data_IF_723276202634
#
_entry.id   IF_723276202634
#
_cell.length_a   1.000
_cell.length_b   1.000
_cell.length_c   1.000
_cell.angle_alpha   90.00
_cell.angle_beta   90.00
_cell.angle_gamma   90.00
#
_symmetry.space_group_name_H-M   'P 1'
#
loop_
_entity.id
_entity.type
_entity.pdbx_description
1 polymer ?
#
# COMPACT_ATOMS: atom_id res chain seq x y z
N UNK A 1 -4.71 -5.84 25.23
CA UNK A 1 -5.25 -6.72 25.64
C UNK A 1 -5.45 -8.21 24.66
N UNK A 2 -4.84 -8.85 25.11
CA UNK A 2 -4.66 -10.47 24.01
C UNK A 2 -5.86 -10.83 23.31
N UNK A 3 -6.09 -11.53 22.44
CA UNK A 3 -6.93 -11.93 22.04
C UNK A 3 -6.91 -13.62 22.88
N UNK A 4 -8.20 -13.90 23.03
CA UNK A 4 -8.58 -14.90 24.30
C UNK A 4 -9.39 -15.44 23.87
N UNK A 5 -10.00 -16.76 24.15
CA UNK A 5 -10.97 -17.14 24.06
C UNK A 5 -12.11 -16.89 25.49
N UNK A 6 -13.35 -17.68 25.99
CA UNK A 6 -13.85 -18.01 26.67
C UNK A 6 -13.99 -18.97 27.22
N UNK A 7 -13.12 -19.62 28.29
CA UNK A 7 -12.13 -20.82 29.15
C UNK A 7 -13.63 -21.27 30.05
N UNK A 8 -13.89 -22.10 30.24
CA UNK A 8 -14.53 -22.98 31.89
C UNK A 8 -13.98 -23.23 33.00
N UNK A 9 -12.72 -22.32 32.81
CA UNK A 9 -12.12 -22.26 34.00
C UNK A 9 -10.56 -23.56 34.14
N UNK A 10 -9.86 -23.96 33.16
CA UNK A 10 -9.11 -25.33 32.75
C UNK A 10 -8.07 -25.47 32.24
N UNK A 11 -7.41 -23.68 31.31
CA UNK A 11 -6.92 -23.80 30.45
C UNK A 11 -7.26 -22.98 29.20
N UNK A 12 -5.75 -22.83 28.63
CA UNK A 12 -6.00 -21.47 27.10
C UNK A 12 -6.73 -22.56 26.45
N UNK A 13 -7.72 -21.90 25.68
CA UNK A 13 -8.42 -22.34 24.50
C UNK A 13 -7.51 -22.97 22.94
N UNK A 14 -7.28 -24.05 22.73
CA UNK A 14 -6.96 -24.66 21.73
C UNK A 14 -8.02 -24.48 20.30
N UNK A 15 -7.59 -23.70 19.09
CA UNK A 15 -8.72 -23.86 18.21
C UNK A 15 -8.13 -25.35 17.48
N UNK A 16 -9.43 -26.08 17.55
CA UNK A 16 -9.68 -27.29 16.28
C UNK A 16 -9.12 -28.34 16.64
N UNK A 17 -9.64 -29.59 17.32
CA UNK A 17 -9.80 -30.93 16.11
C UNK A 17 -11.09 -31.68 16.59
N UNK A 18 -11.99 -31.25 17.14
CA UNK A 18 -13.29 -31.36 17.21
C UNK A 18 -14.25 -31.69 15.88
N UNK A 19 -14.09 -33.05 15.66
CA UNK A 19 -14.75 -33.76 14.42
C UNK A 19 -16.05 -34.09 15.43
N UNK A 20 -17.47 -33.64 15.14
CA UNK A 20 -18.85 -33.61 15.14
C UNK A 20 -18.90 -35.54 14.83
N UNK A 21 -18.46 -36.01 16.08
CA UNK A 21 -18.79 -37.67 15.56
C UNK A 21 -20.68 -37.94 16.45
N UNK A 22 -21.09 -39.12 15.53
CA UNK A 22 -22.24 -39.68 16.65
C UNK A 22 -22.38 -39.69 18.15
N UNK A 23 -20.76 -39.95 18.35
CA UNK A 23 -20.85 -39.97 20.50
C UNK A 23 -21.06 -38.75 21.03
N UNK A 24 -20.72 -37.31 20.06
CA UNK A 24 -20.91 -36.45 20.69
C UNK A 24 -22.20 -35.64 20.84
N UNK A 25 -23.17 -36.55 20.01
CA UNK A 25 -24.71 -36.00 19.96
C UNK A 25 -25.35 -37.02 21.17
N UNK A 26 -24.66 -37.55 21.90
CA UNK A 26 -25.36 -38.80 22.74
C UNK A 26 -25.61 -37.77 24.28
N UNK A 27 -25.04 -36.87 24.78
CA UNK A 27 -25.24 -36.71 25.96
C UNK A 27 -25.40 -34.88 25.95
N UNK A 28 -26.13 -34.29 26.39
CA UNK A 28 -26.48 -32.54 26.78
C UNK A 28 -24.58 -32.03 27.09
N UNK A 29 -24.13 -33.19 27.85
CA UNK A 29 -22.93 -32.44 28.68
C UNK A 29 -21.86 -32.00 27.54
N UNK A 30 -21.67 -33.33 26.55
CA UNK A 30 -20.97 -33.24 25.04
C UNK A 30 -21.21 -32.12 23.99
N UNK A 31 -22.51 -31.83 23.65
CA UNK A 31 -23.07 -31.40 23.21
C UNK A 31 -22.56 -29.78 23.77
N UNK A 32 -23.00 -29.70 24.87
CA UNK A 32 -22.14 -28.20 25.74
C UNK A 32 -21.42 -28.15 25.27
N UNK A 33 -20.15 -28.47 25.09
CA UNK A 33 -18.78 -28.66 25.04
C UNK A 33 -18.52 -27.73 23.45
N UNK A 34 -19.42 -28.55 22.56
CA UNK A 34 -19.52 -28.19 21.18
C UNK A 34 -20.47 -26.86 21.16
N UNK A 35 -21.46 -26.46 21.44
CA UNK A 35 -21.49 -25.35 21.44
C UNK A 35 -20.82 -23.91 21.94
N UNK A 36 -20.60 -24.42 23.13
CA UNK A 36 -19.01 -23.61 23.77
C UNK A 36 -17.97 -23.53 22.71
N UNK A 37 -17.50 -24.25 22.36
CA UNK A 37 -16.65 -24.12 21.01
C UNK A 37 -17.42 -23.34 19.90
N UNK A 38 -17.88 -23.69 19.31
CA UNK A 38 -18.57 -22.53 18.49
C UNK A 38 -18.87 -20.72 18.73
N UNK A 39 -19.39 -21.08 19.78
CA UNK A 39 -19.19 -19.65 20.14
C UNK A 39 -17.68 -18.96 20.59
N UNK A 40 -16.86 -20.06 20.83
CA UNK A 40 -16.11 -19.23 21.20
C UNK A 40 -15.17 -18.96 19.83
N UNK A 41 -14.91 -20.02 18.56
CA UNK A 41 -14.43 -19.34 17.31
C UNK A 41 -15.41 -18.37 16.77
N UNK A 42 -16.76 -18.12 17.08
CA UNK A 42 -16.92 -16.34 16.61
C UNK A 42 -16.73 -15.50 17.64
N UNK A 43 -16.46 -15.77 19.22
CA UNK A 43 -15.99 -14.59 19.58
C UNK A 43 -14.29 -14.06 19.22
N UNK A 44 -13.76 -15.47 19.29
CA UNK A 44 -12.02 -15.00 18.75
C UNK A 44 -12.23 -14.19 17.49
N UNK A 45 -12.95 -14.88 16.48
CA UNK A 45 -12.81 -13.87 14.70
C UNK A 45 -13.11 -12.69 15.23
N UNK A 46 -14.57 -11.89 16.04
CA UNK A 46 -14.37 -10.60 16.17
C UNK A 46 -13.46 -9.83 16.82
N UNK A 47 -12.65 -10.78 18.16
CA UNK A 47 -11.80 -10.05 19.03
C UNK A 47 -10.68 -10.24 17.71
N UNK A 48 -10.17 -10.70 16.62
CA UNK A 48 -9.08 -10.51 15.96
C UNK A 48 -9.82 -9.40 14.98
N UNK A 49 -10.57 -9.53 14.67
CA UNK A 49 -11.18 -8.64 13.88
C UNK A 49 -11.17 -6.86 14.66
N UNK A 50 -10.99 -7.26 15.78
CA UNK A 50 -11.13 -5.71 16.45
C UNK A 50 -9.76 -5.19 16.77
N UNK A 51 -8.91 -6.16 17.55
CA UNK A 51 -7.18 -6.03 17.48
C UNK A 51 -6.58 -5.73 16.73
N UNK A 52 -7.21 -6.23 15.54
CA UNK A 52 -6.00 -5.48 13.91
C UNK A 52 -6.94 -4.26 13.55
N UNK A 53 -7.94 -3.67 14.12
CA UNK A 53 -8.90 -2.00 13.82
C UNK A 53 -9.40 -2.66 11.91
N UNK A 54 -9.91 -3.80 11.84
CA UNK A 54 -9.44 -3.76 10.55
C UNK A 54 -10.97 -2.84 9.85
N UNK A 55 -11.84 -2.76 11.06
CA UNK A 55 -13.05 -2.62 10.45
C UNK A 55 -12.89 -0.48 10.48
N UNK A 56 -12.26 0.17 11.13
CA UNK A 56 -12.00 1.29 11.19
C UNK A 56 -10.66 1.67 9.59
N UNK A 57 -9.90 1.00 10.28
CA UNK A 57 -8.89 1.14 8.61
C UNK A 57 -9.41 0.70 7.67
N UNK A 58 -10.41 -0.36 6.96
CA UNK A 58 -10.54 -0.32 5.73
C UNK A 58 -11.71 0.67 5.70
N UNK A 59 -12.78 1.36 6.84
CA UNK A 59 -13.35 2.36 6.15
C UNK A 59 -12.83 3.85 5.82
N UNK A 60 -11.85 4.19 6.10
CA UNK A 60 -10.56 4.84 6.51
C UNK A 60 -10.35 4.82 4.92
N UNK A 61 -9.64 3.70 4.82
CA UNK A 61 -8.82 3.34 3.10
C UNK A 61 -9.97 3.69 2.20
N UNK A 62 -11.04 3.15 2.40
CA UNK A 62 -12.35 2.91 1.43
C UNK A 62 -12.72 5.01 1.18
N UNK A 63 -12.79 5.96 2.43
CA UNK A 63 -13.07 6.95 2.42
C UNK A 63 -11.84 7.83 1.28
N UNK A 64 -10.38 7.56 1.79
CA UNK A 64 -9.22 8.09 1.07
C UNK A 64 -9.75 7.51 -0.57
N UNK A 65 -9.83 6.56 -0.39
CA UNK A 65 -9.77 6.23 -2.06
C UNK A 65 -10.81 6.76 -2.89
N UNK A 66 -11.94 6.73 -2.48
CA UNK A 66 -13.47 7.20 -3.30
C UNK A 66 -14.31 5.16 -4.30
N UNK A 67 -13.57 4.26 -3.35
CA UNK A 67 -13.81 2.99 -3.64
C UNK A 67 -15.43 2.30 -2.89
N UNK A 68 -15.74 1.07 -3.26
CA UNK A 68 -16.46 0.66 -2.62
C UNK A 68 -16.49 0.30 -1.26
N UNK A 69 -16.69 -0.11 -0.39
CA UNK A 69 -15.89 -0.73 1.16
C UNK A 69 -15.92 -2.33 0.54
N UNK A 70 -16.97 -2.55 0.31
CA UNK A 70 -16.75 -4.22 -0.04
C UNK A 70 -15.65 -4.67 -0.54
N UNK A 71 -15.32 -3.94 -1.76
CA UNK A 71 -13.62 -4.33 -2.55
C UNK A 71 -12.87 -4.04 -1.50
N UNK A 72 -12.64 -2.86 -0.61
CA UNK A 72 -11.32 -2.77 0.17
C UNK A 72 -11.47 -4.09 1.24
N UNK A 73 -12.43 -4.61 1.76
CA UNK A 73 -12.44 -5.68 2.43
C UNK A 73 -12.04 -6.90 1.91
N UNK A 74 -12.11 -6.98 0.97
CA UNK A 74 -11.72 -8.30 0.10
C UNK A 74 -10.58 -8.23 -0.22
N UNK A 75 -9.68 -6.90 -0.03
CA UNK A 75 -8.36 -6.65 0.35
C UNK A 75 -7.67 -6.12 -1.17
N UNK A 76 -8.76 -5.68 -2.41
CA UNK A 76 -8.20 -5.25 -3.29
C UNK A 76 -7.63 -3.91 -3.31
N UNK A 77 -6.12 -3.88 -3.36
CA UNK A 77 -5.13 -2.77 -3.26
C UNK A 77 -4.86 -1.96 -4.17
N UNK A 78 -4.62 -2.55 -5.59
CA UNK A 78 -5.11 -2.20 -6.85
C UNK A 78 -6.02 -1.40 -7.17
N UNK A 79 -7.22 -1.45 -7.08
CA UNK A 79 -8.44 -1.15 -7.10
C UNK A 79 -8.97 0.44 -5.84
N UNK A 80 -8.35 0.31 -5.17
CA UNK A 80 -8.11 1.66 -4.31
C UNK A 80 -7.46 2.33 -4.90
N UNK A 81 -6.10 2.75 -5.14
CA UNK A 81 -5.37 3.34 -5.91
C UNK A 81 -6.13 3.25 -7.29
N UNK A 82 -7.00 2.87 -8.15
CA UNK A 82 -7.18 3.05 -9.55
C UNK A 82 -8.33 4.45 -9.36
N UNK A 83 -9.17 4.24 -8.33
CA UNK A 83 -10.50 5.27 -8.01
C UNK A 83 -9.22 5.91 -7.16
N UNK A 84 -8.69 6.27 -6.48
CA UNK A 84 -7.74 7.45 -6.15
C UNK A 84 -7.43 8.38 -7.42
N UNK A 85 -6.74 7.75 -8.10
CA UNK A 85 -6.24 8.42 -9.60
C UNK A 85 -7.09 8.51 -10.69
N UNK A 86 -8.39 7.95 -10.49
CA UNK A 86 -9.68 8.27 -11.33
C UNK A 86 -10.68 9.52 -10.54
N UNK A 87 -10.36 10.03 -9.24
CA UNK A 87 -11.05 11.30 -8.77
C UNK A 87 -10.29 11.82 -9.10
N UNK A 88 -8.63 11.68 -8.88
CA UNK A 88 -7.85 13.23 -9.27
C UNK A 88 -7.73 13.48 -10.69
N UNK A 89 -7.59 12.33 -11.41
CA UNK A 89 -7.63 12.34 -13.00
C UNK A 89 -9.05 13.34 -13.41
N UNK A 90 -10.02 13.40 -12.82
CA UNK A 90 -11.73 13.63 -13.20
C UNK A 90 -11.55 15.22 -12.77
N UNK A 91 -11.25 15.61 -11.49
CA UNK A 91 -11.19 16.56 -10.91
C UNK A 91 -10.03 17.92 -11.84
N UNK A 92 -8.88 17.47 -12.21
CA UNK A 92 -8.27 18.24 -13.51
C UNK A 92 -8.30 18.09 -14.77
N UNK A 93 -9.63 17.68 -15.19
CA UNK A 93 -10.22 17.40 -16.62
C UNK A 93 -9.88 16.84 -17.41
N UNK A 94 -8.75 15.82 -16.93
CA UNK A 94 -8.62 14.32 -18.05
C UNK A 94 -9.59 13.68 -18.51
N UNK A 95 -9.28 12.85 -19.53
CA UNK A 95 -9.20 11.84 -20.09
C UNK A 95 -8.41 10.35 -19.31
N UNK A 96 -9.49 9.24 -19.08
CA UNK A 96 -8.83 8.93 -18.16
C UNK A 96 -8.65 7.61 -18.88
N UNK A 97 -7.61 6.42 -19.15
CA UNK A 97 -7.74 5.42 -19.60
C UNK A 97 -8.79 4.01 -19.67
N UNK A 98 -9.15 3.74 -20.69
CA UNK A 98 -10.42 2.43 -20.54
C UNK A 98 -10.45 1.16 -19.51
N UNK A 99 -10.87 0.92 -19.03
CA UNK A 99 -10.67 -0.21 -18.00
C UNK A 99 -10.57 -1.67 -19.01
N UNK A 100 -9.15 -2.22 -19.15
CA UNK A 100 -9.09 -3.37 -19.85
C UNK A 100 -9.45 -4.39 -19.66
N UNK A 101 -10.78 -4.91 -20.27
CA UNK A 101 -11.53 -6.24 -19.57
C UNK A 101 -10.28 -7.62 -19.69
N UNK A 102 -10.12 -8.11 -18.85
CA UNK A 102 -8.88 -9.20 -18.90
C UNK A 102 -9.97 -10.29 -18.99
N UNK A 103 -10.13 -11.05 -20.05
CA UNK A 103 -10.68 -12.25 -20.40
C UNK A 103 -10.55 -13.57 -19.13
N UNK A 104 -10.70 -13.77 -18.55
CA UNK A 104 -10.59 -14.61 -17.18
C UNK A 104 -10.98 -15.98 -17.56
N UNK A 105 -10.00 -16.49 -18.21
CA UNK A 105 -9.53 -18.10 -18.03
C UNK A 105 -8.77 -17.94 -17.08
N UNK A 106 -9.18 -17.72 -15.65
CA UNK A 106 -8.26 -18.07 -14.11
C UNK A 106 -9.29 -19.72 -14.04
N UNK A 107 -8.18 -20.49 -14.85
CA UNK A 107 -8.08 -22.10 -14.95
C UNK A 107 -7.05 -22.41 -13.61
N UNK A 108 -7.99 -22.84 -12.32
CA UNK A 108 -7.23 -23.10 -11.18
C UNK A 108 -6.18 -23.88 -11.23
N UNK A 109 -5.07 -23.12 -11.99
CA UNK A 109 -3.95 -23.70 -12.65
C UNK A 109 -2.36 -22.48 -11.94
N UNK A 110 -3.23 -21.40 -10.81
CA UNK A 110 -2.12 -20.40 -10.80
C UNK A 110 -1.43 -20.53 -9.41
N UNK A 111 -1.47 -21.78 -8.86
CA UNK A 111 -0.51 -22.38 -7.85
C UNK A 111 1.14 -23.09 -8.54
N UNK A 112 1.00 -23.45 -10.03
CA UNK A 112 2.44 -23.69 -10.21
C UNK A 112 3.11 -22.73 -10.78
N UNK A 113 2.63 -21.96 -11.39
CA UNK A 113 3.10 -20.36 -12.03
C UNK A 113 3.62 -19.38 -11.67
N UNK A 114 3.87 -19.13 -10.28
CA UNK A 114 4.18 -18.06 -9.50
C UNK A 114 5.72 -18.13 -9.60
N UNK A 115 6.18 -19.23 -10.14
CA UNK A 115 7.93 -19.41 -9.96
C UNK A 115 8.34 -18.72 -11.04
N UNK A 116 7.64 -18.49 -12.60
CA UNK A 116 8.24 -18.37 -13.51
C UNK A 116 7.30 -16.83 -13.98
N UNK A 117 6.92 -15.64 -12.52
CA UNK A 117 6.86 -13.93 -13.42
C UNK A 117 8.41 -13.98 -12.96
N UNK A 118 9.14 -14.02 -14.17
CA UNK A 118 9.91 -13.31 -14.39
C UNK A 118 10.39 -11.48 -14.01
N UNK A 119 11.00 -11.26 -12.96
CA UNK A 119 11.16 -9.55 -12.85
C UNK A 119 11.60 -8.70 -14.00
N UNK A 120 10.29 -8.34 -14.84
CA UNK A 120 10.51 -7.46 -16.55
C UNK A 120 11.11 -6.43 -15.56
N UNK A 121 11.69 -5.86 -14.68
CA UNK A 121 12.30 -4.46 -14.23
C UNK A 121 13.12 -4.57 -12.82
N UNK A 122 14.23 -3.95 -12.92
CA UNK A 122 15.13 -4.39 -11.94
C UNK A 122 14.88 -3.73 -10.38
N UNK A 123 15.14 -4.12 -9.72
CA UNK A 123 14.56 -4.03 -8.54
C UNK A 123 15.13 -2.92 -7.34
N UNK A 124 15.08 -2.75 -6.63
CA UNK A 124 15.73 -1.48 -5.22
C UNK A 124 17.28 -2.18 -5.54
N UNK A 125 18.33 -1.40 -5.24
CA UNK A 125 19.42 -1.69 -4.89
C UNK A 125 19.56 -2.19 -4.00
N UNK A 126 20.40 -2.90 -3.35
CA UNK A 126 21.13 -4.03 -2.28
C UNK A 126 22.39 -3.92 -2.44
N UNK A 127 23.07 -3.23 -1.11
CA UNK A 127 24.12 -3.05 -1.08
C UNK A 127 24.63 -4.54 -0.44
N UNK A 128 25.92 -5.10 -0.82
CA UNK A 128 26.38 -6.19 -0.34
C UNK A 128 26.90 -5.97 1.02
N UNK A 129 26.40 -7.16 2.14
CA UNK A 129 25.94 -6.86 3.34
C UNK A 129 28.00 -7.32 3.61
N UNK A 130 28.27 -6.34 4.29
CA UNK A 130 29.84 -6.84 5.29
C UNK A 130 29.15 -7.98 6.54
N UNK A 131 29.20 -9.20 6.64
CA UNK A 131 28.77 -9.98 7.18
C UNK A 131 29.76 -10.14 8.56
N UNK A 132 29.60 -10.33 9.69
CA UNK A 132 30.31 -9.84 11.09
C UNK A 132 29.98 -9.65 11.81
N UNK A 133 30.14 -10.35 13.10
CA UNK A 133 29.80 -9.86 14.44
C UNK A 133 30.35 -8.51 14.95
N UNK A 134 29.56 -7.10 15.33
CA UNK A 134 30.11 -5.79 15.31
C UNK A 134 29.81 -5.86 16.99
N UNK A 135 30.90 -5.31 17.32
CA UNK A 135 31.31 -5.24 18.74
C UNK A 135 31.04 -3.21 19.04
N UNK A 136 31.48 -2.65 17.81
CA UNK A 136 30.94 -1.23 17.32
C UNK A 136 29.71 -0.82 17.08
N UNK A 137 29.17 0.51 18.00
CA UNK A 137 27.55 0.93 16.90
C UNK A 137 27.87 1.26 15.68
N UNK A 138 26.36 0.52 15.14
CA UNK A 138 25.89 0.82 14.10
C UNK A 138 25.00 1.87 13.84
N UNK A 139 25.30 3.21 13.33
CA UNK A 139 24.51 3.80 12.70
C UNK A 139 23.56 4.01 11.31
N UNK A 140 21.99 3.66 11.64
CA UNK A 140 21.51 3.25 10.92
C UNK A 140 20.63 4.58 10.03
N UNK A 141 21.03 4.77 8.95
CA UNK A 141 20.35 6.42 8.23
C UNK A 141 19.87 5.98 7.20
N UNK A 142 18.29 6.15 7.32
CA UNK A 142 17.24 5.93 6.38
C UNK A 142 16.53 7.34 5.83
N UNK A 143 15.60 7.17 4.72
CA UNK A 143 15.01 7.99 4.28
C UNK A 143 13.53 8.25 4.49
N UNK A 144 13.24 9.10 5.47
CA UNK A 144 11.52 9.08 5.59
C UNK A 144 10.74 9.27 3.62
N UNK A 145 10.07 7.87 3.66
CA UNK A 145 9.33 8.09 2.34
C UNK A 145 10.06 8.15 0.97
N UNK A 146 11.00 7.43 0.89
CA UNK A 146 11.77 7.65 -0.22
C UNK A 146 10.98 7.78 -1.62
N UNK A 147 10.17 6.98 -1.93
CA UNK A 147 9.71 7.15 -3.05
C UNK A 147 8.50 7.80 -3.39
N UNK A 148 7.63 8.33 -2.62
CA UNK A 148 7.17 9.51 -2.45
C UNK A 148 7.89 10.91 -2.31
N UNK A 149 8.78 10.85 -2.24
CA UNK A 149 10.07 11.95 -2.24
C UNK A 149 10.23 12.44 -3.41
N UNK A 150 10.88 11.08 -4.20
CA UNK A 150 11.45 10.82 -5.73
C UNK A 150 10.46 11.73 -6.32
N UNK A 151 9.28 11.21 -6.44
CA UNK A 151 8.13 11.17 -6.88
C UNK A 151 8.34 12.77 -7.06
N UNK A 152 8.45 13.36 -5.72
CA UNK A 152 7.87 14.86 -5.35
C UNK A 152 8.56 16.23 -5.98
N UNK A 153 10.12 15.49 -5.97
CA UNK A 153 10.87 16.51 -6.35
C UNK A 153 11.40 15.85 -7.62
N UNK A 154 11.27 15.19 -8.29
CA UNK A 154 11.39 14.83 -9.81
C UNK A 154 10.40 15.29 -10.92
N UNK A 155 8.94 16.05 -10.37
CA UNK A 155 7.80 16.01 -10.78
C UNK A 155 7.33 14.37 -11.54
N UNK A 156 7.31 13.39 -10.99
CA UNK A 156 7.11 12.02 -11.84
C UNK A 156 6.04 11.71 -12.02
N UNK A 157 5.47 12.25 -12.93
CA UNK A 157 3.87 12.15 -13.82
C UNK A 157 3.92 11.55 -14.68
N UNK A 158 2.42 10.86 -15.06
CA UNK A 158 2.04 10.15 -16.49
C UNK A 158 1.88 11.56 -17.37
N UNK A 159 1.69 12.76 -17.05
CA UNK A 159 1.46 14.27 -17.69
C UNK A 159 3.14 14.73 -18.40
N UNK A 160 4.20 14.27 -17.63
CA UNK A 160 5.39 14.66 -17.43
C UNK A 160 6.79 13.80 -18.11
N UNK A 161 6.51 12.61 -18.20
CA UNK A 161 7.31 11.58 -19.16
C UNK A 161 6.78 11.29 -20.28
N UNK A 162 7.60 11.16 -21.12
CA UNK A 162 6.46 10.79 -22.59
C UNK A 162 7.08 8.80 -22.49
N UNK A 163 5.99 8.46 -22.72
CA UNK A 163 6.04 6.73 -22.65
C UNK A 163 6.05 6.23 -24.28
N UNK A 164 7.00 6.32 -25.21
CA UNK A 164 7.55 5.87 -25.66
C UNK A 164 8.34 4.42 -26.02
N UNK A 165 7.81 3.27 -26.59
CA UNK A 165 8.46 2.14 -26.20
C UNK A 165 9.63 1.95 -27.10
N UNK A 166 10.47 3.11 -27.41
CA UNK A 166 11.93 2.54 -28.09
C UNK A 166 12.35 4.02 -27.25
N UNK A 167 12.30 4.92 -26.20
CA UNK A 167 12.68 5.68 -25.53
C UNK A 167 13.20 4.73 -24.28
N UNK A 168 13.75 3.15 -24.09
CA UNK A 168 14.46 2.67 -22.72
C UNK A 168 15.60 3.67 -22.29
N UNK A 169 15.28 5.08 -22.33
CA UNK A 169 16.71 5.80 -21.54
C UNK A 169 16.14 5.85 -20.15
N UNK A 170 16.79 4.87 -19.31
CA UNK A 170 16.36 4.93 -18.09
C UNK A 170 16.66 6.15 -17.14
N UNK A 171 17.02 7.12 -17.71
CA UNK A 171 17.45 8.49 -17.21
C UNK A 171 16.52 9.36 -16.75
N UNK A 172 16.00 10.03 -15.45
CA UNK A 172 15.62 11.13 -14.97
C UNK A 172 15.53 12.41 -16.01
N UNK A 173 15.29 12.59 -16.86
CA UNK A 173 15.56 14.42 -17.42
C UNK A 173 15.79 15.04 -16.36
N UNK A 174 16.91 16.01 -16.49
CA UNK A 174 16.84 16.75 -15.32
C UNK A 174 15.46 18.02 -15.13
N UNK A 175 15.46 18.10 -14.00
CA UNK A 175 14.21 18.50 -13.38
C UNK A 175 13.82 19.68 -14.59
N UNK A 176 14.87 20.49 -14.39
CA UNK A 176 14.49 21.55 -15.61
C UNK A 176 13.57 21.10 -16.95
N UNK A 177 13.67 19.82 -17.46
CA UNK A 177 13.42 19.24 -18.61
C UNK A 177 11.81 18.43 -18.43
N UNK A 178 11.62 18.66 -16.66
CA UNK A 178 10.06 17.67 -16.70
C UNK A 178 8.72 18.79 -16.43
N UNK A 179 8.45 19.12 -18.10
CA UNK A 179 7.60 19.92 -18.25
C UNK A 179 6.37 19.42 -19.00
N UNK A 180 4.98 19.43 -19.17
CA UNK A 180 4.22 18.62 -19.38
C UNK A 180 4.09 19.55 -20.55
N UNK A 181 3.34 18.90 -22.13
CA UNK A 181 3.07 19.35 -23.33
C UNK A 181 2.37 20.37 -23.52
N UNK A 182 1.35 20.93 -22.92
CA UNK A 182 0.49 22.10 -22.71
C UNK A 182 1.44 23.35 -22.08
N UNK A 183 2.21 22.96 -20.73
CA UNK A 183 2.93 24.16 -20.40
C UNK A 183 4.21 24.29 -21.26
N UNK A 184 4.49 23.35 -22.33
CA UNK A 184 5.84 23.93 -22.99
C UNK A 184 5.16 24.67 -24.26
N UNK A 185 3.59 23.83 -24.67
CA UNK A 185 3.38 24.71 -25.68
C UNK A 185 3.02 25.60 -25.18
N UNK A 186 2.26 26.42 -23.99
CA UNK A 186 2.09 27.60 -23.57
C UNK A 186 3.10 28.89 -23.05
N UNK A 187 4.26 28.10 -23.25
CA UNK A 187 5.98 29.06 -23.18
C UNK A 187 6.12 29.13 -21.00
N UNK A 188 4.93 27.87 -20.20
CA UNK A 188 5.30 28.28 -18.64
C UNK A 188 6.57 28.22 -18.45
N UNK A 189 7.31 28.20 -17.41
CA UNK A 189 8.38 27.97 -16.71
C UNK A 189 8.34 26.12 -16.12
N UNK A 190 9.23 25.51 -15.99
CA UNK A 190 9.76 24.44 -15.55
C UNK A 190 9.58 24.39 -13.84
N UNK A 191 8.96 24.03 -12.75
CA UNK A 191 8.36 23.28 -12.80
C UNK A 191 7.06 23.17 -13.41
N UNK A 192 5.99 22.41 -14.01
CA UNK A 192 4.83 22.51 -14.04
C UNK A 192 3.96 21.90 -13.16
N UNK A 193 3.42 23.20 -12.77
CA UNK A 193 2.45 22.84 -10.82
C UNK A 193 1.70 22.80 -11.07
N UNK A 194 0.56 23.03 -12.21
CA UNK A 194 -0.92 22.55 -12.49
C UNK A 194 -1.43 21.79 -12.87
N UNK A 195 -0.79 20.86 -13.59
CA UNK A 195 -1.21 18.93 -14.20
C UNK A 195 -0.76 18.01 -13.83
N UNK A 196 0.66 18.04 -13.00
CA UNK A 196 1.09 17.17 -12.01
C UNK A 196 0.23 16.29 -11.23
N UNK A 197 -0.66 15.32 -11.88
CA UNK A 197 -1.49 14.77 -10.76
C UNK A 197 -0.77 13.66 -9.61
N UNK A 198 -0.05 13.09 -10.00
CA UNK A 198 0.82 12.24 -8.83
C UNK A 198 1.54 12.97 -8.23
N UNK A 199 2.49 13.61 -8.11
CA UNK A 199 2.76 14.81 -7.24
C UNK A 199 2.08 15.24 -6.52
N UNK A 200 0.63 15.64 -7.19
CA UNK A 200 -0.19 16.42 -6.50
C UNK A 200 -0.69 15.84 -4.79
N UNK A 201 -0.93 14.44 -5.79
CA UNK A 201 -1.92 13.20 -5.01
C UNK A 201 -1.27 12.72 -3.79
N UNK A 202 0.39 12.63 -4.35
CA UNK A 202 1.26 12.12 -3.13
C UNK A 202 1.50 12.82 -2.24
N UNK A 203 1.94 14.81 -2.68
CA UNK A 203 1.94 15.66 -1.85
C UNK A 203 0.41 15.90 -1.02
N UNK A 204 -0.56 15.75 -1.25
CA UNK A 204 -1.73 15.84 -0.22
C UNK A 204 -1.58 14.65 0.75
N UNK A 205 -1.44 13.28 0.48
CA UNK A 205 -0.95 12.45 1.25
C UNK A 205 -0.20 12.48 2.12
N UNK A 206 1.00 13.05 1.70
CA UNK A 206 2.33 12.91 3.00
C UNK A 206 2.46 13.85 3.91
N UNK A 207 1.86 15.50 3.41
CA UNK A 207 1.39 16.85 4.24
C UNK A 207 -0.15 16.45 5.36
N UNK A 208 -1.02 15.80 4.82
CA UNK A 208 -1.94 15.54 5.56
C UNK A 208 -1.49 14.06 6.46
N UNK A 209 -0.33 13.10 6.25
CA UNK A 209 0.12 12.44 7.18
C UNK A 209 1.12 13.12 8.17
N UNK A 210 1.56 14.14 8.00
CA UNK A 210 2.50 14.97 8.98
C UNK A 210 1.60 15.88 9.92
N UNK A 211 0.27 16.12 9.14
CA UNK A 211 -0.42 17.07 10.52
C UNK A 211 -0.87 16.61 11.32
N UNK A 212 -1.32 14.81 10.67
CA UNK A 212 -1.94 13.74 11.82
C UNK A 212 -1.17 13.40 12.63
N UNK A 213 0.26 13.55 12.08
CA UNK A 213 1.42 13.48 13.40
C UNK A 213 1.23 14.59 14.28
N UNK A 214 1.60 15.48 13.90
CA UNK A 214 1.93 16.64 14.24
C UNK A 214 0.39 16.84 15.43
N UNK A 215 -0.96 16.62 15.27
CA UNK A 215 -1.76 16.13 16.15
C UNK A 215 -1.32 15.81 16.93
N UNK A 216 -0.91 13.97 16.95
CA UNK A 216 -0.94 13.11 17.81
C UNK A 216 0.14 13.77 18.81
N UNK A 217 1.01 14.40 18.67
CA UNK A 217 1.78 14.27 19.69
C UNK A 217 1.35 15.54 21.21
N UNK A 218 0.48 16.60 20.91
CA UNK A 218 -0.47 17.18 21.26
C UNK A 218 -1.73 16.04 22.06
N UNK A 219 -1.84 15.50 21.23
CA UNK A 219 -3.47 14.62 21.81
C UNK A 219 -2.53 14.50 22.96
N UNK A 220 -3.73 13.69 24.15
CA UNK A 220 -3.44 12.97 25.31
C UNK A 220 -5.09 11.86 25.29
N UNK A 221 -6.03 11.91 25.09
CA UNK A 221 -7.02 10.95 24.82
C UNK A 221 -6.58 9.90 24.23
N UNK A 222 -6.89 8.77 24.98
CA UNK A 222 -6.14 7.47 24.15
C UNK A 222 -7.22 7.15 23.06
N UNK A 223 -8.67 7.53 23.14
CA UNK A 223 -9.17 6.92 22.05
C UNK A 223 -9.15 7.72 20.48
N UNK A 224 -8.88 9.41 20.68
CA UNK A 224 -8.40 9.76 19.64
C UNK A 224 -7.20 9.56 19.24
N UNK A 225 -6.35 9.35 20.16
CA UNK A 225 -4.75 9.10 19.37
C UNK A 225 -5.19 7.56 18.55
N UNK A 226 -5.49 6.08 19.02
CA UNK A 226 -6.00 5.16 18.47
C UNK A 226 -6.82 5.74 16.87
N UNK A 227 -7.89 6.36 16.68
CA UNK A 227 -8.64 6.85 15.72
C UNK A 227 -7.10 8.08 15.20
N UNK A 228 -6.71 8.79 15.06
CA UNK A 228 -5.78 9.12 14.91
C UNK A 228 -4.63 8.83 14.09
N UNK A 229 -4.47 7.31 14.76
CA UNK A 229 -3.15 6.34 14.41
C UNK A 229 -3.60 5.72 13.49
N UNK A 230 -4.90 5.36 13.32
CA UNK A 230 -5.81 4.30 11.86
C UNK A 230 -5.77 5.44 11.01
N UNK A 231 -5.77 6.56 11.06
CA UNK A 231 -5.43 7.30 9.97
C UNK A 231 -4.05 8.06 9.07
N UNK A 232 -2.83 7.92 10.19
CA UNK A 232 -1.89 7.86 9.69
C UNK A 232 -1.46 6.54 8.55
N UNK A 233 -2.09 5.87 9.49
CA UNK A 233 -1.62 4.02 8.96
C UNK A 233 -2.00 4.00 7.69
N UNK A 234 -3.46 4.52 7.28
CA UNK A 234 -4.26 4.46 6.37
C UNK A 234 -3.78 5.36 4.69
N UNK A 235 -2.81 6.55 5.37
CA UNK A 235 -2.06 8.18 4.62
C UNK A 235 -0.94 7.28 4.40
N UNK A 236 -0.03 6.61 5.15
CA UNK A 236 1.36 5.53 4.55
C UNK A 236 0.87 4.19 3.29
N UNK A 237 -0.50 3.30 3.96
CA UNK A 237 -0.47 2.36 2.95
C UNK A 237 -0.63 3.00 1.77
N UNK A 238 -1.87 3.83 1.21
CA UNK A 238 -2.18 4.20 0.43
C UNK A 238 -1.08 4.86 -0.35
N UNK A 239 -0.35 5.87 -0.14
CA UNK A 239 1.07 6.43 -0.43
C UNK A 239 2.31 5.60 -0.60
N UNK A 240 2.34 4.34 -0.48
CA UNK A 240 3.37 3.28 -0.28
C UNK A 240 2.37 2.67 -1.75
N UNK A 241 1.49 1.94 -1.66
CA UNK A 241 0.63 1.33 -2.64
C UNK A 241 0.62 1.94 -3.96
N UNK A 242 0.62 3.00 -4.10
CA UNK A 242 0.39 4.03 -5.15
C UNK A 242 1.34 3.85 -5.93
N UNK A 243 2.65 3.73 -5.51
CA UNK A 243 4.16 3.76 -5.99
C UNK A 243 4.40 1.78 -6.86
N UNK A 244 3.70 0.86 -6.47
CA UNK A 244 3.54 -0.49 -6.27
C UNK A 244 2.25 -0.54 -7.63
N UNK A 245 1.52 -0.05 -7.77
CA UNK A 245 0.23 0.53 -8.60
C UNK A 245 1.03 0.76 -9.87
N UNK A 246 2.36 1.50 -10.28
CA UNK A 246 2.94 2.17 -11.50
C UNK A 246 3.58 0.91 -12.18
N UNK A 247 4.09 -0.19 -11.43
CA UNK A 247 4.50 -1.03 -11.80
C UNK A 247 3.68 -2.22 -12.24
N UNK A 248 2.09 -2.58 -11.43
CA UNK A 248 1.63 -3.53 -11.64
C UNK A 248 0.93 -3.53 -13.01
N UNK A 249 0.92 -4.87 -14.15
CA UNK A 249 0.69 -4.71 -15.37
C UNK A 249 -1.24 -4.28 -15.54
N UNK A 250 -1.58 -5.50 -14.86
CA UNK A 250 -3.10 -5.41 -14.35
C UNK A 250 -3.59 -4.00 -13.66
N UNK A 251 -2.79 -3.23 -13.80
CA UNK A 251 -3.37 -1.49 -12.85
C UNK A 251 -3.94 -0.88 -14.12
N UNK A 252 -5.14 -0.22 -14.02
CA UNK A 252 -5.51 0.60 -15.14
C UNK A 252 -5.00 1.77 -15.56
N UNK A 253 -3.78 2.22 -14.10
CA UNK A 253 -2.98 3.12 -14.57
C UNK A 253 -1.59 2.54 -15.00
N UNK A 254 -1.13 1.25 -15.28
CA UNK A 254 0.22 1.28 -15.83
C UNK A 254 1.06 1.80 -16.30
N UNK A 255 2.49 2.37 -15.47
CA UNK A 255 3.37 2.83 -16.43
C UNK A 255 4.60 2.82 -15.62
N UNK A 256 5.50 1.24 -16.13
CA UNK A 256 6.35 0.93 -16.10
C UNK A 256 7.79 1.85 -16.15
N UNK A 257 7.32 2.78 -17.21
CA UNK A 257 8.94 3.66 -16.85
C UNK A 257 8.66 4.56 -15.46
N UNK A 258 7.62 4.99 -15.09
CA UNK A 258 7.50 5.98 -13.99
C UNK A 258 7.66 5.48 -13.11
N UNK A 259 7.57 3.48 -12.82
CA UNK A 259 8.05 2.78 -11.57
C UNK A 259 9.37 2.85 -11.65
N UNK A 260 10.16 2.33 -12.89
CA UNK A 260 11.84 2.39 -12.62
C UNK A 260 11.87 3.74 -12.85
N UNK A 261 11.86 5.40 -12.86
CA UNK A 261 12.15 6.08 -12.67
C UNK A 261 12.26 6.63 -11.40
N UNK A 262 11.62 6.23 -10.59
CA UNK A 262 11.24 6.76 -8.90
C UNK A 262 12.30 5.53 -8.21
N UNK A 263 12.97 4.60 -8.95
CA UNK A 263 13.57 3.84 -7.62
C UNK A 263 14.66 4.28 -8.19
N UNK A 264 15.35 5.19 -6.66
CA UNK A 264 16.87 4.79 -6.10
C UNK A 264 18.20 4.98 -6.98
N UNK A 265 18.20 4.34 -8.09
CA UNK A 265 19.65 4.37 -9.17
C UNK A 265 20.22 5.98 -9.13
N UNK A 266 19.45 7.00 -8.38
CA UNK A 266 20.22 8.24 -8.85
C UNK A 266 20.45 8.54 -7.17
N UNK A 267 19.78 8.51 -6.50
CA UNK A 267 20.11 8.61 -5.09
C UNK A 267 21.36 7.79 -3.97
N UNK A 268 20.64 6.21 -4.02
CA UNK A 268 21.68 5.74 -3.41
C UNK A 268 23.26 5.89 -3.94
N UNK A 269 23.91 5.96 -4.98
CA UNK A 269 25.35 5.85 -5.58
C UNK A 269 26.04 7.53 -4.88
N UNK A 270 25.11 8.53 -4.89
CA UNK A 270 25.58 9.42 -4.59
C UNK A 270 26.00 9.83 -2.99
N UNK A 271 25.06 8.60 -2.23
CA UNK A 271 25.27 8.99 -1.01
C UNK A 271 26.48 8.50 -0.59
N UNK A 272 26.92 6.92 -0.87
CA UNK A 272 27.86 6.11 -0.84
C UNK A 272 29.09 7.14 -1.10
N UNK A 273 29.12 7.86 -2.60
CA UNK A 273 30.65 8.37 -2.57
C UNK A 273 30.48 9.91 -1.77
N UNK A 274 29.99 10.00 -0.76
CA UNK A 274 29.44 10.91 0.47
C UNK A 274 30.52 10.52 1.64
N UNK A 275 29.68 9.45 2.17
CA UNK A 275 30.66 8.80 3.57
C UNK A 275 32.13 8.02 2.81
#
# INVERSE_FOLDING_TARGET
>A
MGVAGITDGRGSFEPGLTVLGKDIMKSSKDLFHVLLQLLNCAVLSVRVVAFLDAIPLTKRLTTLAGNLWSRTLYGARSERIEYLLLHAFHDLKFVTPDKKRFDGKRGRQDLEDETKRKTKYQGGMVLEPKSGLYSDYILLLDFNSLYPSLIQEFNICYTTIERDENTVSAEIPPPERLICTSCAAAGLPSPCSHKCVLPKVIRGLVESRREIKRLMKTEKDPNNLATLEIRQRSLKLTANSMYGCLGFEHSRFYAQPLANLSRGKVVLPYRIQLS
#
